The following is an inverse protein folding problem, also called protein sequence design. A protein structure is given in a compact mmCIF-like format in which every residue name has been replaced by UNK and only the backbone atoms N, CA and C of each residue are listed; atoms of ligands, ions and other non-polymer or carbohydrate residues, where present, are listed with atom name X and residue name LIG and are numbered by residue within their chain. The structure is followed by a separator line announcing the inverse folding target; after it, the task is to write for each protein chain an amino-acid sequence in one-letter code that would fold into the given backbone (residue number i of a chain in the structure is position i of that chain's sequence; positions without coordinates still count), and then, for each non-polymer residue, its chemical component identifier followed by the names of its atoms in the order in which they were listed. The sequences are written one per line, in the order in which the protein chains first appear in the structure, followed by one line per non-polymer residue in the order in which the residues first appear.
data_IF_109019169304
#
_entry.id   IF_109019169304
#
_cell.length_a   1.000
_cell.length_b   1.000
_cell.length_c   1.000
_cell.angle_alpha   90.00
_cell.angle_beta   90.00
_cell.angle_gamma   90.00
#
_symmetry.space_group_name_H-M   'P 1'
#
loop_
_entity.id
_entity.type
_entity.pdbx_description
1 polymer ?
#
# COMPACT_ATOMS: atom_id res chain seq x y z
N UNK A 1 18.60 -22.99 -8.78
CA UNK A 1 18.77 -21.69 -8.04
C UNK A 1 19.35 -20.51 -9.18
N UNK A 2 17.53 -19.81 -9.76
CA UNK A 2 18.47 -18.23 -10.55
C UNK A 2 17.69 -17.25 -9.57
N UNK A 3 19.04 -16.76 -8.76
CA UNK A 3 18.88 -15.27 -8.24
C UNK A 3 18.84 -14.14 -9.21
N UNK A 4 17.64 -14.29 -9.85
CA UNK A 4 17.00 -13.12 -10.48
C UNK A 4 17.72 -11.70 -9.80
N UNK A 5 18.43 -10.91 -9.98
CA UNK A 5 18.93 -9.49 -9.84
C UNK A 5 16.85 -9.13 -9.60
N UNK A 6 16.83 -8.54 -8.37
CA UNK A 6 15.76 -8.42 -7.83
C UNK A 6 15.42 -7.09 -8.55
N UNK A 7 14.58 -7.41 -9.32
CA UNK A 7 14.18 -5.49 -10.25
C UNK A 7 13.51 -4.68 -9.39
N UNK A 8 14.02 -3.91 -9.36
CA UNK A 8 13.66 -2.35 -8.10
C UNK A 8 12.49 -2.09 -9.04
N UNK A 9 11.67 -2.03 -8.05
CA UNK A 9 10.10 -1.35 -8.05
C UNK A 9 9.90 -0.14 -7.29
N UNK A 10 9.24 1.02 -8.11
CA UNK A 10 9.04 2.22 -7.10
C UNK A 10 7.48 2.38 -7.42
N UNK A 11 6.77 2.89 -6.75
CA UNK A 11 5.24 3.42 -7.05
C UNK A 11 5.32 4.96 -6.40
N UNK A 12 4.57 5.45 -7.54
CA UNK A 12 4.67 7.14 -7.14
C UNK A 12 2.86 7.49 -7.14
N UNK A 13 2.06 8.38 -6.33
CA UNK A 13 1.01 8.91 -6.76
C UNK A 13 1.13 10.62 -6.78
N UNK A 14 0.71 11.31 -7.85
CA UNK A 14 1.27 12.81 -7.66
C UNK A 14 0.16 13.02 -7.16
N UNK A 15 0.26 14.63 -6.47
CA UNK A 15 -1.07 15.43 -5.74
C UNK A 15 -1.80 15.70 -6.62
N UNK A 16 -1.51 16.25 -8.11
CA UNK A 16 -2.49 16.32 -9.17
C UNK A 16 -2.98 15.09 -10.38
N UNK A 17 -2.61 14.02 -9.50
CA UNK A 17 -3.37 12.69 -10.19
C UNK A 17 -3.54 12.20 -8.91
N UNK A 18 -4.44 12.01 -8.01
CA UNK A 18 -4.35 11.49 -6.88
C UNK A 18 -5.04 9.95 -6.65
N UNK A 19 -5.66 9.52 -8.27
CA UNK A 19 -6.67 8.78 -8.45
C UNK A 19 -5.60 7.70 -8.81
N UNK A 20 -4.28 7.78 -9.37
CA UNK A 20 -3.95 7.18 -9.88
C UNK A 20 -1.88 6.85 -9.34
N UNK A 21 -2.08 5.30 -9.26
CA UNK A 21 -0.56 5.62 -8.97
C UNK A 21 0.66 4.82 -10.84
N UNK A 22 1.69 5.30 -10.59
CA UNK A 22 2.58 5.51 -11.35
C UNK A 22 3.72 4.23 -11.22
N UNK A 23 3.71 3.30 -12.33
CA UNK A 23 5.12 2.45 -11.96
C UNK A 23 6.11 2.90 -12.58
N UNK A 24 7.26 2.34 -11.89
CA UNK A 24 9.00 2.93 -12.34
C UNK A 24 9.44 1.27 -11.97
N UNK A 25 10.56 1.03 -12.39
CA UNK A 25 11.26 -0.45 -12.48
C UNK A 25 12.49 -0.04 -12.84
N UNK A 26 13.20 -0.08 -12.54
CA UNK A 26 14.80 0.01 -12.66
C UNK A 26 15.77 -1.43 -13.31
N UNK A 27 15.94 -0.96 -14.36
CA UNK A 27 16.38 -2.37 -14.92
C UNK A 27 17.20 -3.46 -14.25
N UNK A 28 17.49 -4.32 -14.93
CA UNK A 28 18.80 -4.92 -14.14
C UNK A 28 20.10 -4.59 -14.54
N UNK A 29 21.20 -4.51 -13.45
CA UNK A 29 22.82 -4.06 -14.01
C UNK A 29 22.92 -4.32 -15.24
N UNK A 30 23.01 -3.31 -15.93
CA UNK A 30 23.94 -3.41 -17.46
C UNK A 30 23.40 -2.51 -18.41
N UNK A 31 21.77 -2.23 -18.59
CA UNK A 31 21.36 -1.93 -19.40
C UNK A 31 20.96 -0.09 -19.77
N UNK A 32 20.72 0.17 -18.14
CA UNK A 32 20.92 1.67 -17.83
C UNK A 32 20.31 2.13 -16.41
N UNK A 33 20.85 2.84 -16.01
CA UNK A 33 20.83 2.84 -14.30
C UNK A 33 19.51 4.17 -14.33
N UNK A 34 18.44 4.47 -15.16
CA UNK A 34 17.62 4.94 -15.34
C UNK A 34 16.15 4.27 -15.24
N UNK A 35 15.76 4.91 -13.89
CA UNK A 35 14.07 4.77 -13.69
C UNK A 35 13.09 4.77 -14.91
N UNK A 36 12.48 3.43 -15.47
CA UNK A 36 11.44 3.58 -16.51
C UNK A 36 10.26 3.50 -16.22
N UNK A 37 9.35 4.10 -16.69
CA UNK A 37 7.91 3.72 -16.56
C UNK A 37 7.88 2.16 -16.85
N UNK A 38 6.88 1.36 -15.82
CA UNK A 38 6.47 0.04 -15.69
C UNK A 38 5.03 0.07 -15.57
N UNK A 39 4.48 1.13 -15.93
CA UNK A 39 2.97 0.73 -16.26
C UNK A 39 2.01 1.99 -15.04
N UNK A 40 0.94 2.07 -15.01
CA UNK A 40 -0.14 2.23 -14.35
C UNK A 40 -1.11 1.81 -13.75
N UNK A 41 -1.57 2.41 -12.51
CA UNK A 41 -2.86 1.62 -11.28
C UNK A 41 -4.02 2.65 -10.92
N UNK A 42 -5.04 2.60 -12.18
CA UNK A 42 -5.76 3.24 -11.13
C UNK A 42 -6.53 2.95 -10.17
N UNK A 43 -6.53 3.66 -9.26
CA UNK A 43 -7.45 3.27 -7.78
C UNK A 43 -8.71 3.49 -8.14
N UNK A 44 -9.65 2.68 -7.13
CA UNK A 44 -11.37 2.89 -7.22
C UNK A 44 -11.74 4.34 -6.50
N UNK A 45 -13.02 5.04 -7.01
CA UNK A 45 -13.48 5.67 -6.54
C UNK A 45 -13.23 6.24 -5.38
N UNK A 46 -13.37 5.07 -4.04
CA UNK A 46 -13.31 5.21 -2.96
C UNK A 46 -12.32 6.00 -2.63
N UNK A 47 -11.38 5.92 -2.97
CA UNK A 47 -9.99 6.64 -3.02
C UNK A 47 -9.77 8.13 -2.76
N UNK A 48 -10.65 8.90 -3.35
CA UNK A 48 -10.76 10.12 -3.66
C UNK A 48 -10.78 10.95 -2.28
N UNK A 49 -11.05 10.02 -1.27
CA UNK A 49 -11.02 10.48 0.19
C UNK A 49 -9.97 10.75 0.69
N UNK A 50 -8.48 10.32 0.04
CA UNK A 50 -7.21 10.50 0.12
C UNK A 50 -6.99 9.15 0.54
N UNK A 51 -5.29 9.00 0.05
CA UNK A 51 -4.45 7.79 0.29
C UNK A 51 -3.30 8.00 1.69
N UNK A 52 -3.46 7.31 1.98
CA UNK A 52 -2.46 7.17 3.39
C UNK A 52 -1.70 6.82 2.95
N UNK A 53 -0.98 5.64 2.27
CA UNK A 53 0.49 4.73 2.10
C UNK A 53 0.74 4.02 0.79
N UNK A 54 1.72 3.63 0.60
CA UNK A 54 1.87 2.72 -0.62
C UNK A 54 3.09 1.81 0.02
N UNK A 55 2.90 0.43 -0.01
CA UNK A 55 3.89 -0.55 0.20
C UNK A 55 3.74 -1.59 -0.84
N UNK A 56 5.30 -2.33 -0.64
CA UNK A 56 5.68 -3.46 -1.53
C UNK A 56 5.55 -4.85 -0.62
N UNK A 57 4.72 -5.72 -0.92
CA UNK A 57 4.78 -7.37 -0.63
C UNK A 57 5.41 -8.30 -1.45
N UNK A 58 6.80 -8.22 -1.99
CA UNK A 58 7.08 -8.84 -3.20
C UNK A 58 6.58 -8.50 -4.68
N UNK A 59 5.72 -9.17 -5.33
CA UNK A 59 5.12 -8.69 -6.20
C UNK A 59 3.73 -8.08 -6.15
N UNK A 60 3.24 -7.67 -4.62
CA UNK A 60 2.12 -7.11 -4.29
C UNK A 60 2.39 -5.66 -4.16
N UNK A 61 1.60 -4.52 -4.36
CA UNK A 61 1.50 -3.25 -4.27
C UNK A 61 0.11 -3.32 -3.30
N UNK A 62 0.76 -2.57 -2.02
CA UNK A 62 -0.47 -2.55 -1.08
C UNK A 62 -0.83 -0.86 -1.04
N UNK A 63 -2.42 -0.50 -1.67
CA UNK A 63 -2.56 0.79 -1.08
C UNK A 63 -3.54 0.80 0.68
N UNK A 64 -3.10 2.10 1.13
CA UNK A 64 -3.93 2.09 2.30
C UNK A 64 -5.11 3.66 2.27
N UNK A 65 -6.10 3.42 1.93
CA UNK A 65 -7.40 4.60 2.09
C UNK A 65 -6.75 4.93 3.60
N UNK A 66 -6.71 6.29 3.51
CA UNK A 66 -6.25 7.20 5.00
C UNK A 66 -7.57 7.17 5.62
N UNK A 67 -9.23 7.80 5.09
CA UNK A 67 -10.15 7.58 6.24
C UNK A 67 -10.77 6.25 6.70
N UNK A 68 -10.72 5.34 5.99
CA UNK A 68 -11.15 4.13 6.28
C UNK A 68 -10.01 2.95 6.70
N UNK A 69 -9.54 2.83 6.33
CA UNK A 69 -8.12 1.74 6.60
C UNK A 69 -8.50 0.49 5.53
N UNK A 70 -9.25 1.06 4.68
CA UNK A 70 -8.95 -0.20 3.62
C UNK A 70 -7.99 0.19 2.87
N UNK A 71 -7.68 -1.30 2.82
CA UNK A 71 -6.09 -2.51 1.84
C UNK A 71 -6.73 -2.65 0.35
N UNK A 72 -6.52 -1.87 -0.60
CA UNK A 72 -6.43 -2.63 -1.88
C UNK A 72 -5.11 -3.29 -2.11
N UNK A 73 -4.96 -4.58 -2.40
CA UNK A 73 -3.98 -5.10 -3.02
C UNK A 73 -4.18 -5.47 -4.39
N UNK A 74 -2.71 -5.50 -5.12
CA UNK A 74 -2.57 -5.59 -6.39
C UNK A 74 -1.13 -6.59 -6.82
N UNK A 75 -1.46 -7.62 -7.17
CA UNK A 75 -0.58 -8.27 -8.16
C UNK A 75 -0.10 -7.55 -9.41
N UNK A 76 1.60 -7.36 -9.41
CA UNK A 76 1.92 -6.37 -10.36
C UNK A 76 2.25 -7.65 -11.53
N UNK A 77 2.27 -8.69 -11.49
CA UNK A 77 2.50 -9.02 -12.93
C UNK A 77 1.34 -9.93 -13.47
N UNK A 78 0.06 -10.56 -12.71
CA UNK A 78 -0.77 -10.62 -13.29
C UNK A 78 -2.22 -9.59 -13.37
N UNK A 79 -1.43 -8.42 -12.50
CA UNK A 79 -2.87 -7.57 -12.54
C UNK A 79 -4.39 -7.85 -11.48
N UNK A 80 -4.25 -8.93 -10.64
CA UNK A 80 -5.58 -9.47 -10.18
C UNK A 80 -5.22 -8.50 -9.08
N UNK A 81 -6.33 -8.25 -7.95
CA UNK A 81 -6.60 -7.52 -7.50
C UNK A 81 -7.64 -8.15 -6.28
N UNK A 82 -7.23 -8.11 -4.81
CA UNK A 82 -7.94 -8.35 -3.57
C UNK A 82 -7.97 -7.05 -2.66
N UNK A 83 -8.98 -6.88 -1.76
CA UNK A 83 -9.41 -6.25 -1.05
C UNK A 83 -9.19 -6.89 0.82
N UNK A 84 -8.88 -5.71 1.69
CA UNK A 84 -8.91 -5.90 2.79
C UNK A 84 -9.91 -4.96 3.25
N UNK A 85 -10.94 -5.56 3.80
CA UNK A 85 -11.76 -4.52 4.54
C UNK A 85 -11.54 -3.58 5.67
N UNK A 86 -12.26 -2.49 6.04
CA UNK A 86 -11.96 -1.29 6.96
C UNK A 86 -12.06 -2.02 8.16
N UNK A 87 -11.37 -1.89 9.14
CA UNK A 87 -11.08 -2.47 10.43
C UNK A 87 -12.24 -1.67 11.34
N UNK A 88 -13.22 -2.34 12.34
CA UNK A 88 -13.88 -1.63 12.96
C UNK A 88 -13.69 0.12 13.40
N UNK A 89 -14.86 0.37 13.12
CA UNK A 89 -15.16 1.77 13.42
C UNK A 89 -14.64 2.36 14.95
N UNK A 90 -13.76 3.31 14.78
CA UNK A 90 -13.12 3.87 16.02
C UNK A 90 -12.86 5.26 16.03
N UNK A 91 -13.76 5.68 17.08
CA UNK A 91 -13.43 7.20 17.14
C UNK A 91 -11.94 7.81 16.64
N UNK A 92 -11.84 9.00 15.78
CA UNK A 92 -10.85 9.58 15.20
C UNK A 92 -9.67 8.98 15.38
N UNK A 93 -9.55 8.07 14.32
CA UNK A 93 -8.34 7.29 13.68
C UNK A 93 -8.40 7.32 12.11
N UNK A 94 -6.53 7.87 11.72
CA UNK A 94 -6.10 8.02 10.49
C UNK A 94 -5.28 7.12 10.63
N UNK A 95 -5.47 6.64 9.07
CA UNK A 95 -4.31 5.18 8.61
C UNK A 95 -3.43 5.91 8.33
N UNK A 96 -2.19 5.18 8.24
CA UNK A 96 -0.92 6.03 7.70
C UNK A 96 -0.19 4.83 6.55
N UNK A 97 -0.37 3.69 6.60
CA UNK A 97 0.42 2.51 5.92
C UNK A 97 -0.16 1.24 6.37
N UNK A 98 -0.03 0.66 5.16
CA UNK A 98 -0.55 -1.12 5.56
C UNK A 98 0.71 -1.84 4.85
N UNK A 99 1.25 -2.66 5.28
CA UNK A 99 2.10 -3.69 4.96
C UNK A 99 1.32 -5.33 5.03
N UNK A 100 1.99 -6.02 3.91
CA UNK A 100 1.75 -7.70 4.20
C UNK A 100 1.93 -8.47 5.65
N UNK A 101 1.29 -9.38 6.07
CA UNK A 101 1.72 -9.92 7.13
C UNK A 101 1.45 -11.76 6.95
N UNK A 102 2.34 -12.16 7.02
CA UNK A 102 1.81 -13.92 6.83
C UNK A 102 1.76 -14.37 8.27
N UNK A 103 0.96 -14.58 9.05
CA UNK A 103 0.54 -15.56 10.02
C UNK A 103 1.04 -16.88 9.58
N UNK A 104 1.76 -17.82 10.92
CA UNK A 104 1.96 -19.01 10.56
C UNK A 104 1.34 -20.54 9.84
N UNK A 105 -0.18 -19.89 9.64
CA UNK A 105 -0.87 -20.85 8.98
C UNK A 105 -1.20 -20.30 7.29
N UNK A 106 -0.24 -19.93 6.81
CA UNK A 106 -0.85 -19.32 5.50
C UNK A 106 -1.48 -18.56 4.79
N UNK A 107 -2.25 -17.87 5.55
CA UNK A 107 -3.23 -17.08 5.37
C UNK A 107 -2.43 -15.47 4.87
N UNK A 108 -2.85 -14.88 4.23
CA UNK A 108 -2.09 -13.79 3.69
C UNK A 108 -2.83 -12.52 4.28
N UNK A 109 -2.10 -11.72 5.54
CA UNK A 109 -2.87 -11.28 6.18
C UNK A 109 -2.20 -9.69 6.22
N UNK A 110 -3.03 -8.35 6.89
CA UNK A 110 -2.53 -7.05 6.65
C UNK A 110 -2.02 -6.08 7.96
N UNK A 111 -1.23 -5.74 8.12
CA UNK A 111 -0.72 -5.11 9.41
C UNK A 111 -1.05 -3.93 9.17
N UNK A 112 -1.80 -3.29 9.74
CA UNK A 112 -2.05 -1.18 9.50
C UNK A 112 -1.55 -0.70 10.60
N UNK A 113 -1.00 0.36 9.86
CA UNK A 113 -0.34 1.42 11.02
C UNK A 113 -1.18 2.71 10.38
N UNK A 114 -2.10 3.25 12.08
CA UNK A 114 -2.86 4.12 12.26
C UNK A 114 -2.60 4.65 13.38
N UNK A 115 -3.18 6.19 13.24
CA UNK A 115 -2.60 7.41 14.58
C UNK A 115 -4.08 7.57 14.72
N UNK A 116 -4.66 7.22 16.37
CA UNK A 116 -5.69 6.94 17.32
C UNK A 116 -5.69 8.16 18.24
N UNK A 117 -6.33 9.26 17.93
CA UNK A 117 -6.77 10.28 18.72
C UNK A 117 -6.88 9.64 20.40
N UNK A 118 -6.33 10.66 21.02
CA UNK A 118 -6.79 10.54 22.46
C UNK A 118 -7.78 11.14 23.12
N UNK A 119 -8.68 10.53 24.20
CA UNK A 119 -9.30 11.22 24.79
C UNK A 119 -9.39 12.76 24.89
N UNK A 120 -8.02 13.41 25.20
CA UNK A 120 -7.98 14.84 25.43
C UNK A 120 -8.42 15.57 24.39
N UNK A 121 -8.44 14.59 23.06
CA UNK A 121 -8.79 15.53 21.61
C UNK A 121 -7.38 15.77 21.38
N UNK A 122 -6.32 15.90 21.87
CA UNK A 122 -5.09 16.90 21.00
C UNK A 122 -4.16 15.97 21.03
N UNK A 123 -4.06 14.56 21.86
CA UNK A 123 -2.92 13.91 21.24
C UNK A 123 -3.02 12.62 20.44
N UNK A 124 -2.30 12.29 19.80
CA UNK A 124 -2.51 11.22 18.84
C UNK A 124 -1.00 9.95 19.52
N UNK A 125 -1.65 8.47 19.59
CA UNK A 125 -1.17 7.27 19.72
C UNK A 125 -0.99 6.93 18.43
N UNK A 126 -0.01 5.83 18.39
CA UNK A 126 0.27 4.89 16.88
C UNK A 126 -0.30 3.56 17.47
N UNK A 127 -1.24 3.33 16.90
CA UNK A 127 -1.55 1.80 16.76
C UNK A 127 -1.50 0.97 15.65
N UNK A 128 -0.98 -0.11 16.14
CA UNK A 128 -1.16 -1.48 14.94
C UNK A 128 -2.32 -2.28 15.07
N UNK A 129 -3.08 -2.52 13.93
CA UNK A 129 -4.17 -3.22 13.57
C UNK A 129 -3.86 -4.68 12.85
N UNK A 130 -3.95 -5.49 13.13
CA UNK A 130 -3.66 -6.72 12.38
C UNK A 130 -5.13 -7.09 11.99
N UNK A 131 -5.36 -7.82 10.67
CA UNK A 131 -5.93 -8.62 10.03
C UNK A 131 -5.19 -10.34 9.37
#
# INVERSE_FOLDING_TARGET
ASAALSERAAALIYEHLPGMIFLFKLPAAGLSADWVPAGEVHLPPAAQGGFAGLSFAGQELLTVLGGSGEVHRRNLLDGRSSWHAPPPPAASREFRSACAFEPEAGSAGVLRLALRQQNDGHSWVAELILE
#
